data_IF_565086678907
#
_entry.id   IF_565086678907
#
_cell.length_a   1.000
_cell.length_b   1.000
_cell.length_c   1.000
_cell.angle_alpha   90.00
_cell.angle_beta   90.00
_cell.angle_gamma   90.00
#
_symmetry.space_group_name_H-M   'P 1'
#
loop_
_entity.id
_entity.type
_entity.pdbx_description
1 polymer ?
#
# COMPACT_ATOMS: atom_id res chain seq x y z
N UNK A 1 -11.37 3.37 -4.81
CA UNK A 1 -10.77 3.92 -4.23
C UNK A 1 -11.13 3.46 -3.14
N UNK A 2 -10.43 3.16 -1.66
CA UNK A 2 -10.40 2.97 -0.41
C UNK A 2 -11.21 4.39 0.18
N UNK A 3 -11.92 4.49 1.36
CA UNK A 3 -12.35 5.12 2.15
C UNK A 3 -11.64 6.55 2.14
N UNK A 4 -10.21 6.48 1.85
CA UNK A 4 -9.60 7.77 2.01
C UNK A 4 -9.06 8.12 0.53
N UNK A 5 -9.51 7.63 -0.85
CA UNK A 5 -9.04 8.05 -2.23
C UNK A 5 -7.57 7.03 -2.58
N UNK A 6 -7.36 6.35 -2.08
CA UNK A 6 -6.24 5.52 -2.28
C UNK A 6 -6.73 4.62 -3.17
N UNK A 7 -6.04 4.36 -4.01
CA UNK A 7 -6.15 3.12 -4.78
C UNK A 7 -5.51 1.40 -3.96
N UNK A 8 -6.27 0.67 -4.21
CA UNK A 8 -6.12 -0.78 -4.20
C UNK A 8 -4.34 -0.82 -3.60
N UNK A 9 -3.61 -1.11 -4.80
CA UNK A 9 -2.65 -1.46 -4.91
C UNK A 9 -1.65 -0.39 -4.22
N UNK A 10 -1.91 0.92 -3.62
CA UNK A 10 -1.35 2.01 -2.62
C UNK A 10 -1.39 1.20 -1.60
N UNK A 11 -2.66 1.34 -0.71
CA UNK A 11 -3.24 0.13 0.52
C UNK A 11 -2.27 -0.54 0.63
N UNK A 12 -2.21 -1.69 -0.35
CA UNK A 12 -1.47 -3.19 -0.25
C UNK A 12 0.11 -2.98 -0.03
N UNK A 13 0.50 -1.61 -0.76
CA UNK A 13 1.86 -1.79 -0.87
C UNK A 13 2.28 -0.96 0.63
N UNK A 14 1.94 0.03 0.73
CA UNK A 14 1.99 0.61 2.13
C UNK A 14 1.61 -0.27 3.64
N UNK A 15 0.82 -0.89 3.45
CA UNK A 15 0.64 -2.02 4.20
C UNK A 15 1.72 -2.59 4.37
N UNK A 16 2.14 -3.24 3.61
CA UNK A 16 3.56 -4.36 3.31
C UNK A 16 5.03 -3.60 3.79
N UNK A 17 4.97 -1.70 3.26
CA UNK A 17 6.24 -1.53 4.06
C UNK A 17 5.94 -1.07 5.17
N UNK A 18 4.65 -1.12 6.14
CA UNK A 18 4.99 -0.90 7.68
C UNK A 18 4.81 -1.79 8.18
N UNK A 19 4.84 -3.16 7.92
CA UNK A 19 5.27 -4.36 8.57
C UNK A 19 6.45 -4.89 8.70
N UNK A 20 7.74 -3.97 8.73
CA UNK A 20 9.19 -4.06 8.44
C UNK A 20 10.00 -3.56 8.09
N UNK A 21 10.49 -3.03 8.48
CA UNK A 21 11.67 -1.47 8.21
C UNK A 21 13.02 -2.45 6.86
N UNK A 22 12.84 -3.94 6.91
CA UNK A 22 12.71 -4.91 6.14
C UNK A 22 12.62 -5.48 4.72
N UNK A 23 11.66 -5.04 4.56
CA UNK A 23 10.59 -5.85 3.66
C UNK A 23 10.73 -4.26 2.47
N UNK A 24 11.16 -4.94 1.01
CA UNK A 24 11.31 -4.08 0.09
C UNK A 24 10.21 -5.11 -0.85
N UNK A 25 9.22 -4.40 -1.19
CA UNK A 25 8.44 -5.12 -1.88
C UNK A 25 8.76 -4.93 -3.39
N UNK A 26 8.57 -5.84 -4.74
CA UNK A 26 9.26 -5.71 -5.87
C UNK A 26 8.11 -5.72 -6.74
N UNK A 27 6.91 -4.54 -6.93
CA UNK A 27 5.80 -4.48 -7.54
C UNK A 27 6.08 -4.63 -9.57
N UNK A 28 5.96 -5.96 -9.93
CA UNK A 28 6.35 -5.68 -11.53
C UNK A 28 4.96 -4.54 -11.90
N UNK A 29 4.80 -4.09 -13.07
CA UNK A 29 3.69 -3.78 -14.22
C UNK A 29 4.27 -3.25 -15.72
N UNK A 30 3.26 -3.37 -16.13
CA UNK A 30 3.52 -3.36 -17.83
C UNK A 30 2.70 -1.75 -18.01
N UNK A 31 2.31 -1.27 -17.53
CA UNK A 31 0.94 0.17 -17.32
C UNK A 31 1.83 0.81 -16.59
N UNK A 32 2.63 2.18 -17.25
CA UNK A 32 2.35 3.16 -16.46
C UNK A 32 1.40 4.06 -15.25
N UNK A 33 -0.03 3.45 -15.39
CA UNK A 33 -0.68 4.26 -14.75
C UNK A 33 -0.56 3.67 -13.38
N UNK A 34 -0.30 1.89 -13.39
CA UNK A 34 -0.02 1.16 -12.29
C UNK A 34 1.28 1.86 -11.53
N UNK A 35 2.23 1.95 -12.66
CA UNK A 35 3.69 2.51 -11.93
C UNK A 35 3.56 3.68 -10.84
N UNK A 36 2.51 4.49 -11.78
CA UNK A 36 2.30 5.50 -10.80
C UNK A 36 1.95 5.38 -9.59
N UNK A 37 0.68 4.41 -9.01
CA UNK A 37 0.12 3.97 -8.23
C UNK A 37 0.77 3.34 -7.24
N UNK A 38 1.75 2.58 -7.67
CA UNK A 38 2.82 1.93 -6.95
C UNK A 38 3.74 2.65 -6.27
N UNK A 39 4.23 3.97 -7.04
CA UNK A 39 5.35 4.38 -6.76
C UNK A 39 4.35 5.61 -5.07
N UNK A 40 3.34 5.57 -5.78
CA UNK A 40 1.88 6.90 -4.94
C UNK A 40 1.95 5.97 -3.75
N UNK A 41 2.17 4.52 -3.22
CA UNK A 41 2.21 3.89 -2.33
C UNK A 41 3.09 4.49 -0.85
N UNK A 42 4.30 5.41 -1.41
CA UNK A 42 4.91 5.73 0.12
C UNK A 42 4.62 7.25 0.30
N UNK A 43 3.46 7.71 -0.07
CA UNK A 43 2.76 8.73 0.42
C UNK A 43 1.59 8.57 1.29
N UNK A 44 1.38 7.19 0.96
CA UNK A 44 0.19 6.76 1.59
C UNK A 44 0.58 6.44 3.77
N UNK A 45 -0.12 6.91 4.70
CA UNK A 45 -0.25 6.93 5.92
C UNK A 45 -1.51 6.28 6.64
N UNK A 46 -1.08 5.26 6.73
CA UNK A 46 -2.20 4.28 7.57
C UNK A 46 -2.29 4.67 8.80
N UNK A 47 -3.33 4.50 9.74
CA UNK A 47 -3.40 4.64 11.09
C UNK A 47 -3.60 3.29 11.43
N UNK A 48 -3.27 3.29 13.07
CA UNK A 48 -3.51 2.00 13.64
C UNK A 48 -4.72 1.29 13.69
N UNK A 49 -5.69 1.94 13.54
CA UNK A 49 -7.31 1.54 12.99
C UNK A 49 -7.11 0.34 12.14
N UNK A 50 -6.86 1.45 10.77
CA UNK A 50 -6.55 0.64 9.27
C UNK A 50 -5.21 -0.52 9.68
N UNK A 51 -4.59 -0.10 9.93
CA UNK A 51 -3.30 -0.96 9.87
C UNK A 51 -3.91 -2.43 10.85
N UNK A 52 -4.35 -2.45 11.80
CA UNK A 52 -5.17 -3.64 12.79
C UNK A 52 -6.25 -4.25 12.05
N UNK A 53 -6.61 -3.57 11.32
CA UNK A 53 -8.11 -4.44 10.49
C UNK A 53 -7.06 -4.93 9.17
N UNK A 54 -6.42 -4.55 8.38
CA UNK A 54 -5.79 -4.94 7.23
C UNK A 54 -4.61 -5.91 7.64
N UNK A 55 -4.51 -6.25 9.10
CA UNK A 55 -3.26 -7.13 9.51
C UNK A 55 -4.17 -8.29 9.95
N UNK A 56 -5.79 -8.04 10.26
CA UNK A 56 -6.86 -9.34 10.46
C UNK A 56 -7.33 -9.75 9.29
N UNK A 57 -7.04 -8.90 8.23
CA UNK A 57 -7.73 -9.74 6.80
C UNK A 57 -6.16 -10.32 5.99
N UNK A 58 -5.11 -10.63 6.37
CA UNK A 58 -3.90 -11.00 6.14
C UNK A 58 -3.62 -12.51 7.05
#
# INVERSE_FOLDING_TARGET
ATTHGWSVAQVSLAWLLERSPVIVPIPGTSRRDHLEENMGATSVTLDDETMAALNALG
#
